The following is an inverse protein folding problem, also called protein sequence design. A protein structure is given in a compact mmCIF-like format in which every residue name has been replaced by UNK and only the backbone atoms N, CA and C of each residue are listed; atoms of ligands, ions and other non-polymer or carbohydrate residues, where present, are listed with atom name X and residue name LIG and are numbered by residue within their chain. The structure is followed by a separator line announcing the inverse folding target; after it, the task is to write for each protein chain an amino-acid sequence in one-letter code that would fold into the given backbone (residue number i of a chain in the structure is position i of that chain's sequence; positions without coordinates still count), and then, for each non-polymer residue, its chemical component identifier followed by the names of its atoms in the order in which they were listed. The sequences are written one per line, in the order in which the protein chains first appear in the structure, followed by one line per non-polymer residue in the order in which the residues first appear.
data_IF_960644553752
#
_entry.id   IF_960644553752
#
_cell.length_a   1.000
_cell.length_b   1.000
_cell.length_c   1.000
_cell.angle_alpha   90.00
_cell.angle_beta   90.00
_cell.angle_gamma   90.00
#
_symmetry.space_group_name_H-M   'P 1'
#
loop_
_entity.id
_entity.type
_entity.pdbx_description
1 polymer ?
#
# COMPACT_ATOMS: atom_id res chain seq x y z
N UNK A 1 -8.06 -11.65 -25.64
CA UNK A 1 -6.76 -10.90 -25.20
C UNK A 1 -6.41 -12.12 -24.08
N UNK A 2 -5.36 -12.43 -24.17
CA UNK A 2 -4.70 -13.25 -23.43
C UNK A 2 -4.72 -12.18 -22.03
N UNK A 3 -5.17 -12.86 -21.22
CA UNK A 3 -4.56 -12.99 -19.49
C UNK A 3 -3.44 -12.45 -19.29
N UNK A 4 -2.30 -13.43 -19.55
CA UNK A 4 -1.16 -13.04 -19.31
C UNK A 4 -0.57 -11.77 -20.14
N UNK A 5 -0.85 -10.88 -20.81
CA UNK A 5 -0.23 -9.41 -21.16
C UNK A 5 -1.12 -8.69 -20.30
N UNK A 6 -2.06 -8.52 -19.50
CA UNK A 6 -2.49 -7.70 -18.47
C UNK A 6 -1.70 -7.32 -17.84
N UNK A 7 -1.54 -6.07 -17.30
CA UNK A 7 -1.13 -5.32 -15.77
C UNK A 7 -1.20 -6.26 -14.67
N UNK A 8 -0.19 -5.92 -13.31
CA UNK A 8 -0.94 -6.52 -12.19
C UNK A 8 -2.28 -5.62 -11.89
N UNK A 9 -3.33 -5.96 -11.32
CA UNK A 9 -4.34 -5.83 -10.59
C UNK A 9 -4.32 -4.92 -9.17
N UNK A 10 -2.68 -5.52 -8.48
CA UNK A 10 -2.62 -4.88 -7.17
C UNK A 10 -2.68 -3.69 -7.07
N UNK A 11 -1.79 -2.62 -8.10
CA UNK A 11 -2.06 -1.09 -7.68
C UNK A 11 -3.18 -0.09 -7.85
N UNK A 12 -4.26 -1.23 -8.93
CA UNK A 12 -5.49 -0.26 -9.39
C UNK A 12 -6.62 -1.09 -7.92
N UNK A 13 -6.64 -1.62 -7.27
CA UNK A 13 -7.21 -2.17 -6.44
C UNK A 13 -6.99 -1.35 -5.19
N UNK A 14 -5.34 -1.20 -4.45
CA UNK A 14 -4.85 -0.54 -3.62
C UNK A 14 -5.78 0.81 -3.50
N UNK A 15 -5.52 1.52 -4.91
CA UNK A 15 -6.02 2.97 -5.25
C UNK A 15 -7.69 2.58 -5.07
N UNK A 16 -8.35 1.55 -5.35
CA UNK A 16 -9.49 1.64 -5.31
C UNK A 16 -10.18 1.67 -3.86
N UNK A 17 -9.72 0.82 -3.06
CA UNK A 17 -9.94 0.53 -1.88
C UNK A 17 -9.44 1.72 -1.04
N UNK A 18 -8.38 2.80 -1.51
CA UNK A 18 -7.71 3.77 -0.55
C UNK A 18 -9.12 4.74 -0.72
N UNK A 19 -9.21 5.08 -1.92
CA UNK A 19 -10.11 5.88 -2.15
C UNK A 19 -11.63 5.71 -1.19
N UNK A 20 -12.28 4.68 -1.56
CA UNK A 20 -13.68 4.07 -0.73
C UNK A 20 -13.28 3.98 0.66
N UNK A 21 -12.27 3.98 1.59
CA UNK A 21 -11.57 3.99 2.44
C UNK A 21 -12.02 5.56 3.38
N UNK A 22 -11.50 6.38 2.64
CA UNK A 22 -11.33 8.07 2.91
C UNK A 22 -12.87 8.14 3.03
N UNK A 23 -13.93 7.95 1.63
CA UNK A 23 -14.88 8.21 1.12
C UNK A 23 -16.01 7.88 2.74
N UNK A 24 -15.77 7.26 3.04
CA UNK A 24 -16.46 6.07 4.76
C UNK A 24 -16.14 6.66 5.69
N UNK A 25 -14.69 7.26 5.46
CA UNK A 25 -14.07 8.87 7.06
C UNK A 25 -13.55 7.47 7.66
N UNK A 26 -12.86 6.12 6.83
CA UNK A 26 -12.25 5.10 7.62
C UNK A 26 -10.40 5.52 7.78
N UNK A 27 -9.87 4.68 8.15
CA UNK A 27 -8.19 5.19 8.88
C UNK A 27 -7.55 4.03 7.43
N UNK A 28 -7.26 4.57 6.20
CA UNK A 28 -6.23 3.43 5.80
C UNK A 28 -5.44 2.84 6.18
N UNK A 29 -5.03 1.56 6.18
CA UNK A 29 -3.84 0.61 6.22
C UNK A 29 -3.42 -0.20 5.67
N UNK A 30 -2.08 0.27 5.84
CA UNK A 30 -1.78 -0.71 4.21
C UNK A 30 -0.36 -1.85 5.56
N UNK A 31 -0.42 -3.14 5.13
CA UNK A 31 0.37 -4.34 6.14
C UNK A 31 1.21 -4.38 4.54
N UNK A 32 2.68 -4.68 4.87
CA UNK A 32 3.98 -4.42 4.08
C UNK A 32 4.31 -5.79 4.72
N UNK A 33 5.19 -6.53 3.51
CA UNK A 33 5.98 -7.30 4.16
C UNK A 33 7.47 -6.90 4.07
N UNK A 34 8.03 -7.27 4.99
CA UNK A 34 8.69 -6.33 5.13
C UNK A 34 10.47 -7.32 4.68
N UNK A 35 10.15 -8.38 4.08
CA UNK A 35 11.02 -9.27 3.61
C UNK A 35 11.31 -9.65 1.93
N UNK A 36 10.90 -8.71 1.45
CA UNK A 36 10.77 -8.42 -0.02
C UNK A 36 11.72 -7.63 -0.43
N UNK A 37 12.68 -7.54 -1.16
CA UNK A 37 13.99 -6.91 -2.13
C UNK A 37 13.51 -5.37 -2.10
N UNK A 38 13.69 -4.60 -1.79
CA UNK A 38 13.25 -2.92 -1.97
C UNK A 38 12.60 -1.78 -1.21
N UNK A 39 12.14 -3.04 -0.36
CA UNK A 39 10.94 -2.14 0.95
C UNK A 39 11.93 -1.49 1.91
N UNK A 40 11.67 -0.72 2.72
CA UNK A 40 12.50 0.72 2.98
C UNK A 40 12.11 1.18 4.39
N UNK A 41 11.72 0.46 5.20
CA UNK A 41 10.76 1.37 6.12
C UNK A 41 11.45 1.38 7.98
N UNK A 42 11.16 1.54 8.81
CA UNK A 42 12.06 1.53 9.86
C UNK A 42 11.56 0.20 10.51
N UNK A 43 12.48 -0.68 10.73
CA UNK A 43 12.69 -2.27 10.87
C UNK A 43 12.60 -2.15 12.16
N UNK A 44 12.64 -1.24 13.35
CA UNK A 44 12.14 -1.23 14.67
C UNK A 44 11.29 -1.43 14.81
N UNK A 45 9.94 -1.24 14.15
CA UNK A 45 8.74 -1.04 14.22
C UNK A 45 8.07 -2.50 13.22
N UNK A 46 8.88 -3.34 12.74
CA UNK A 46 8.36 -4.75 11.96
C UNK A 46 8.36 -5.94 12.98
N UNK A 47 7.40 -6.40 12.51
CA UNK A 47 6.96 -7.90 13.45
C UNK A 47 6.40 -8.78 12.36
N UNK A 48 6.94 -9.94 13.05
CA UNK A 48 6.57 -11.25 12.25
C UNK A 48 6.63 -11.27 10.92
N UNK A 49 7.71 -10.34 10.14
CA UNK A 49 7.88 -10.07 9.05
C UNK A 49 7.22 -9.19 7.87
N UNK A 50 6.14 -8.05 8.91
CA UNK A 50 5.52 -6.99 8.60
C UNK A 50 5.52 -5.87 9.08
N UNK A 51 4.83 -5.04 8.26
CA UNK A 51 4.81 -4.06 9.34
C UNK A 51 3.60 -3.29 8.76
N UNK A 52 2.81 -2.63 9.97
CA UNK A 52 1.74 -1.89 9.16
C UNK A 52 1.29 -0.11 9.74
N UNK A 53 1.37 0.28 8.23
CA UNK A 53 1.57 1.64 8.27
C UNK A 53 -0.06 2.37 8.03
N UNK A 54 -0.03 3.44 8.76
CA UNK A 54 -1.37 4.49 8.33
C UNK A 54 -1.03 5.43 7.28
N UNK A 55 -1.63 5.10 6.17
CA UNK A 55 -1.62 6.42 5.10
C UNK A 55 -2.65 6.84 5.23
N UNK A 56 -3.62 7.21 6.19
CA UNK A 56 -4.49 8.41 5.89
C UNK A 56 -3.62 9.74 5.80
N UNK A 57 -4.87 10.69 4.49
CA UNK A 57 -3.83 11.91 4.52
C UNK A 57 -2.93 12.37 5.47
N UNK A 58 -3.54 12.59 7.07
CA UNK A 58 -3.12 13.09 7.94
C UNK A 58 -2.04 12.91 8.74
N UNK A 59 -1.37 11.61 8.19
CA UNK A 59 -0.27 11.00 8.61
C UNK A 59 0.76 10.60 7.92
N UNK A 60 0.68 10.56 6.82
CA UNK A 60 1.83 11.13 5.54
C UNK A 60 2.11 12.02 4.97
N UNK A 61 2.90 12.78 4.31
CA UNK A 61 3.62 13.63 3.87
C UNK A 61 3.70 13.23 2.31
N UNK A 62 3.31 13.97 0.84
CA UNK A 62 3.60 13.19 -0.19
C UNK A 62 3.24 11.76 -0.69
N UNK A 63 2.55 11.28 0.11
CA UNK A 63 1.57 9.87 -0.72
C UNK A 63 1.89 9.36 -2.05
N UNK A 64 2.78 8.78 -2.57
CA UNK A 64 2.39 8.45 -4.14
C UNK A 64 1.81 6.75 -4.16
N UNK A 65 0.78 6.20 -4.88
CA UNK A 65 0.21 5.18 -5.02
C UNK A 65 0.47 4.94 -6.53
N UNK A 66 1.81 4.58 -6.93
CA UNK A 66 1.71 4.45 -8.45
C UNK A 66 2.00 2.86 -8.89
N UNK A 67 2.21 2.46 -10.27
CA UNK A 67 2.07 1.29 -10.27
C UNK A 67 3.12 0.09 -9.70
N UNK A 68 4.05 0.36 -9.42
CA UNK A 68 5.47 -0.18 -9.29
C UNK A 68 5.67 -0.21 -7.77
N UNK A 69 5.43 0.96 -7.55
CA UNK A 69 5.93 1.31 -6.09
C UNK A 69 4.79 2.41 -5.34
N UNK A 70 4.82 2.09 -3.78
CA UNK A 70 4.25 3.02 -2.82
C UNK A 70 5.30 2.90 -2.00
#
# INVERSE_FOLDING_TARGET
MDLSQLTPRRPYLLRAFYEWLLDNQLTPHLVVDVTLPGVQVPMEYARDGQIVLNIAPRAVGNLELANDEV
#
